data_IF_785487017670
#
_entry.id   IF_785487017670
#
_cell.length_a   1.000
_cell.length_b   1.000
_cell.length_c   1.000
_cell.angle_alpha   90.00
_cell.angle_beta   90.00
_cell.angle_gamma   90.00
#
_symmetry.space_group_name_H-M   'P 1'
#
loop_
_entity.id
_entity.type
_entity.pdbx_description
1 polymer ?
#
# COMPACT_ATOMS: atom_id res chain seq x y z
N UNK A 1 10.25 -62.34 -37.87
CA UNK A 1 10.20 -63.29 -38.34
C UNK A 1 9.68 -62.82 -40.40
N UNK A 2 8.45 -61.55 -40.05
CA UNK A 2 8.19 -61.49 -41.25
C UNK A 2 8.73 -60.48 -42.07
N UNK A 3 10.15 -59.99 -41.63
CA UNK A 3 10.90 -58.91 -42.48
C UNK A 3 12.05 -59.98 -42.65
N UNK A 4 12.46 -61.63 -42.76
CA UNK A 4 13.39 -62.42 -43.14
C UNK A 4 12.71 -62.48 -44.21
N UNK A 5 11.15 -63.25 -44.52
CA UNK A 5 10.98 -63.37 -45.96
C UNK A 5 10.62 -62.36 -47.12
N UNK A 6 10.36 -61.19 -46.28
CA UNK A 6 10.44 -60.23 -48.13
C UNK A 6 11.79 -60.03 -48.24
N UNK A 7 12.77 -60.09 -47.57
CA UNK A 7 14.13 -59.09 -47.82
C UNK A 7 14.92 -60.46 -48.67
N UNK A 8 14.60 -61.82 -48.55
CA UNK A 8 14.85 -63.03 -48.72
C UNK A 8 14.34 -62.84 -51.22
N UNK A 9 12.81 -62.62 -50.93
CA UNK A 9 12.24 -62.21 -52.29
C UNK A 9 12.73 -61.28 -52.81
N UNK A 10 13.50 -60.18 -52.71
CA UNK A 10 13.66 -59.10 -53.55
C UNK A 10 15.46 -59.32 -53.44
N UNK A 11 16.13 -60.34 -53.07
CA UNK A 11 17.28 -59.85 -53.46
C UNK A 11 17.74 -61.08 -54.20
N UNK A 12 16.84 -62.17 -54.94
CA UNK A 12 16.70 -63.31 -55.72
C UNK A 12 16.30 -62.19 -57.47
N UNK A 13 15.70 -61.42 -56.84
CA UNK A 13 14.97 -60.61 -58.42
C UNK A 13 16.13 -59.46 -58.81
N UNK A 14 17.16 -59.39 -57.96
CA UNK A 14 18.29 -58.02 -58.20
C UNK A 14 19.38 -58.78 -58.94
N UNK A 15 19.53 -59.65 -58.49
CA UNK A 15 20.73 -60.44 -59.27
C UNK A 15 20.78 -62.09 -59.22
N UNK A 16 20.37 -62.42 -60.61
CA UNK A 16 19.93 -64.05 -60.60
C UNK A 16 21.51 -64.65 -61.45
N UNK A 17 22.56 -63.99 -61.31
CA UNK A 17 23.42 -64.60 -61.74
C UNK A 17 24.77 -64.88 -60.69
N UNK A 18 24.79 -64.62 -59.59
CA UNK A 18 25.19 -65.15 -58.20
C UNK A 18 24.62 -65.92 -57.92
N UNK A 19 23.80 -67.40 -58.29
CA UNK A 19 23.23 -68.95 -57.66
C UNK A 19 24.90 -69.96 -58.27
N UNK A 20 25.81 -69.99 -57.64
CA UNK A 20 26.35 -70.93 -57.39
C UNK A 20 27.64 -71.38 -56.44
N UNK A 21 27.83 -70.36 -55.63
CA UNK A 21 28.85 -70.35 -54.30
C UNK A 21 28.11 -70.19 -52.87
N UNK A 22 27.89 -70.90 -52.42
CA UNK A 22 27.00 -71.00 -50.73
C UNK A 22 27.93 -70.11 -49.76
N UNK A 23 29.44 -69.93 -50.23
CA UNK A 23 30.01 -69.43 -49.33
C UNK A 23 29.71 -67.79 -49.52
N UNK A 24 29.71 -67.28 -50.44
CA UNK A 24 29.73 -65.89 -50.99
C UNK A 24 28.79 -65.18 -50.45
N UNK A 25 27.40 -66.01 -50.82
CA UNK A 25 26.15 -65.18 -50.02
C UNK A 25 25.93 -65.18 -48.68
N UNK A 26 26.54 -65.92 -47.61
CA UNK A 26 26.71 -66.14 -46.45
C UNK A 26 27.83 -64.91 -45.93
N UNK A 27 28.87 -64.48 -46.54
CA UNK A 27 29.89 -63.48 -46.20
C UNK A 27 28.80 -61.87 -46.60
N UNK A 28 28.20 -61.59 -47.73
CA UNK A 28 27.48 -60.69 -48.04
C UNK A 28 26.73 -60.44 -47.18
N UNK A 29 25.47 -61.12 -47.15
CA UNK A 29 24.66 -61.39 -45.96
C UNK A 29 24.81 -60.72 -44.56
N UNK A 30 26.09 -61.72 -43.88
CA UNK A 30 27.01 -61.01 -42.17
C UNK A 30 27.09 -59.80 -42.51
N UNK A 31 27.94 -59.26 -43.53
CA UNK A 31 28.39 -58.05 -43.35
C UNK A 31 27.50 -56.74 -43.66
N UNK A 32 26.06 -57.50 -44.68
CA UNK A 32 24.93 -56.24 -44.88
C UNK A 32 24.64 -56.24 -43.27
N UNK A 33 24.29 -57.24 -42.42
CA UNK A 33 23.79 -57.66 -41.53
C UNK A 33 24.19 -56.64 -40.60
N UNK A 34 25.49 -56.59 -40.36
CA UNK A 34 26.79 -56.25 -39.13
C UNK A 34 26.19 -54.42 -38.98
N UNK A 35 26.00 -54.13 -40.64
CA UNK A 35 26.58 -52.72 -41.15
C UNK A 35 25.43 -52.07 -40.63
N UNK A 36 23.98 -52.56 -41.03
CA UNK A 36 23.10 -52.44 -40.81
C UNK A 36 22.30 -52.29 -39.29
N UNK A 37 22.88 -53.07 -38.39
CA UNK A 37 22.38 -53.37 -36.93
C UNK A 37 23.44 -51.87 -36.22
N UNK A 38 24.77 -51.67 -36.75
CA UNK A 38 25.54 -50.50 -36.26
C UNK A 38 24.95 -49.09 -37.13
N UNK A 39 23.88 -49.21 -37.55
CA UNK A 39 23.31 -48.25 -38.63
C UNK A 39 22.26 -47.70 -37.87
N UNK A 40 21.63 -48.64 -37.78
CA UNK A 40 20.04 -48.72 -36.73
C UNK A 40 20.74 -48.32 -35.05
N UNK A 41 21.54 -48.78 -34.97
CA UNK A 41 21.73 -48.46 -33.35
C UNK A 41 22.70 -46.86 -33.00
N UNK A 42 23.32 -46.48 -34.12
CA UNK A 42 23.54 -45.30 -34.25
C UNK A 42 22.53 -43.84 -34.69
N UNK A 43 21.96 -44.47 -35.62
CA UNK A 43 20.80 -43.70 -35.46
C UNK A 43 19.47 -43.85 -34.29
N UNK A 44 19.35 -45.11 -33.42
CA UNK A 44 18.46 -44.90 -32.81
C UNK A 44 19.26 -44.21 -31.35
N UNK A 45 20.62 -44.00 -31.35
CA UNK A 45 21.49 -43.12 -30.20
C UNK A 45 20.95 -41.84 -30.39
N UNK A 46 21.13 -41.07 -31.80
CA UNK A 46 20.93 -40.12 -32.44
C UNK A 46 19.67 -39.66 -31.91
N UNK A 47 18.49 -40.34 -32.30
CA UNK A 47 17.25 -40.13 -31.86
C UNK A 47 16.97 -39.98 -30.60
N UNK A 48 17.65 -40.71 -29.33
CA UNK A 48 17.28 -40.33 -28.59
C UNK A 48 17.87 -39.22 -27.98
N UNK A 49 19.22 -38.81 -28.37
CA UNK A 49 19.89 -37.73 -27.77
C UNK A 49 19.08 -36.96 -28.08
N UNK A 50 18.46 -36.89 -30.08
CA UNK A 50 17.82 -35.45 -29.72
C UNK A 50 16.35 -35.08 -29.15
N UNK A 51 15.67 -36.32 -29.01
CA UNK A 51 14.78 -36.14 -28.23
C UNK A 51 14.94 -35.77 -26.70
N UNK A 52 15.99 -36.18 -25.93
CA UNK A 52 16.56 -35.75 -24.64
C UNK A 52 16.63 -34.65 -24.64
N UNK A 53 17.43 -33.86 -25.99
CA UNK A 53 17.57 -32.59 -25.81
C UNK A 53 16.44 -31.70 -26.30
N UNK A 54 15.97 -32.33 -26.80
CA UNK A 54 14.22 -31.73 -27.21
C UNK A 54 13.25 -31.64 -25.64
N UNK A 55 13.68 -32.11 -24.73
CA UNK A 55 12.93 -32.20 -23.59
C UNK A 55 13.21 -31.46 -22.63
N UNK A 56 14.87 -32.03 -22.27
CA UNK A 56 15.61 -30.68 -21.55
C UNK A 56 15.39 -29.21 -22.35
N UNK A 57 15.78 -28.89 -23.49
CA UNK A 57 15.32 -27.61 -23.86
C UNK A 57 14.15 -27.56 -23.61
N UNK A 58 13.18 -28.13 -23.75
CA UNK A 58 11.47 -27.89 -23.34
C UNK A 58 11.57 -27.74 -22.03
N UNK A 59 12.35 -28.18 -20.96
CA UNK A 59 11.82 -28.60 -19.18
C UNK A 59 12.77 -26.95 -19.09
N UNK A 60 13.88 -26.49 -19.61
CA UNK A 60 14.60 -25.19 -19.56
C UNK A 60 13.31 -24.24 -19.50
N UNK A 61 13.10 -24.10 -20.66
CA UNK A 61 12.07 -23.52 -21.61
C UNK A 61 10.98 -23.56 -20.44
N UNK A 62 10.54 -24.51 -20.27
CA UNK A 62 9.38 -24.58 -19.12
C UNK A 62 9.60 -23.83 -17.85
N UNK A 63 10.93 -24.23 -17.35
CA UNK A 63 11.84 -24.01 -16.00
C UNK A 63 12.17 -21.88 -16.36
N UNK A 64 12.30 -21.98 -17.53
CA UNK A 64 12.37 -19.66 -17.68
C UNK A 64 11.17 -19.28 -17.87
N UNK A 65 10.07 -19.97 -18.29
CA UNK A 65 8.60 -19.46 -18.60
C UNK A 65 8.11 -19.85 -16.68
N UNK A 66 8.36 -21.20 -15.81
CA UNK A 66 7.94 -20.44 -14.59
C UNK A 66 8.90 -19.80 -13.81
N UNK A 67 10.08 -19.50 -14.55
CA UNK A 67 10.77 -18.92 -13.59
C UNK A 67 10.62 -17.35 -14.08
N UNK A 68 9.52 -17.06 -14.98
CA UNK A 68 8.91 -15.57 -14.85
C UNK A 68 8.09 -16.06 -13.80
N UNK A 69 8.62 -15.27 -12.90
CA UNK A 69 8.24 -15.05 -11.42
C UNK A 69 6.89 -13.78 -11.82
N UNK A 70 5.99 -14.37 -11.31
CA UNK A 70 4.90 -13.04 -11.25
C UNK A 70 6.11 -12.47 -10.48
N UNK A 71 6.40 -11.55 -11.23
CA UNK A 71 6.92 -9.68 -10.89
C UNK A 71 5.93 -9.34 -10.20
N UNK A 72 5.64 -9.60 -8.80
CA UNK A 72 4.38 -8.80 -8.73
C UNK A 72 4.96 -7.15 -8.76
N UNK A 73 3.83 -6.50 -9.70
CA UNK A 73 4.41 -5.76 -9.97
C UNK A 73 4.35 -4.56 -8.69
N UNK A 74 5.52 -3.69 -8.50
CA UNK A 74 5.00 -3.01 -7.14
C UNK A 74 3.84 -1.95 -7.25
N UNK A 75 3.63 -2.05 -6.11
CA UNK A 75 2.11 -1.31 -6.05
C UNK A 75 1.63 -0.07 -5.86
N UNK A 76 1.53 1.24 -6.57
CA UNK A 76 1.15 2.73 -5.75
C UNK A 76 0.08 2.78 -5.86
N UNK A 77 -0.68 3.08 -4.70
CA UNK A 77 -1.98 3.27 -4.22
C UNK A 77 -2.02 4.43 -3.81
N UNK A 78 -3.21 5.17 -4.94
CA UNK A 78 -3.23 6.51 -4.87
C UNK A 78 -4.41 6.70 -3.96
N UNK A 79 -4.87 7.08 -2.61
CA UNK A 79 -5.58 7.79 -2.12
C UNK A 79 -6.03 8.99 -2.61
N UNK A 80 -7.20 8.94 -3.36
CA UNK A 80 -8.01 10.18 -3.59
C UNK A 80 -9.54 10.88 -2.35
N UNK A 81 -9.21 11.82 -1.84
CA UNK A 81 -10.26 12.48 -0.91
C UNK A 81 -11.14 13.29 -1.75
N UNK A 82 -12.54 12.64 -2.06
CA UNK A 82 -13.29 13.56 -3.03
C UNK A 82 -13.73 14.84 -2.22
N UNK A 83 -13.73 15.04 -0.88
CA UNK A 83 -13.67 16.51 -0.48
C UNK A 83 -12.84 17.10 -0.92
N UNK A 84 -11.60 17.38 -1.36
CA UNK A 84 -10.55 18.03 -2.46
C UNK A 84 -11.54 18.54 -3.05
N UNK A 85 -12.87 18.43 -3.68
CA UNK A 85 -13.28 19.26 -5.10
C UNK A 85 -14.24 20.15 -4.29
N UNK A 86 -14.37 20.50 -3.00
CA UNK A 86 -14.85 21.28 -2.26
C UNK A 86 -14.23 22.65 -1.49
N UNK A 87 -12.84 22.42 -1.48
CA UNK A 87 -11.95 23.61 -1.22
C UNK A 87 -11.78 24.43 -2.38
N UNK A 88 -11.39 25.64 -1.63
CA UNK A 88 -11.36 27.21 -2.12
C UNK A 88 -10.23 27.57 -2.82
N UNK A 89 -10.45 28.22 -3.74
CA UNK A 89 -9.61 28.66 -4.90
C UNK A 89 -8.40 27.77 -5.50
N UNK A 90 -7.37 27.73 -5.13
CA UNK A 90 -5.88 26.77 -5.68
C UNK A 90 -6.16 25.34 -4.72
N UNK A 91 -6.59 25.39 -3.50
CA UNK A 91 -6.57 24.03 -3.19
C UNK A 91 -8.15 23.65 -4.19
N UNK A 92 -9.00 23.83 -4.49
CA UNK A 92 -10.17 22.60 -5.40
C UNK A 92 -9.13 21.74 -6.09
N UNK A 93 -9.56 20.68 -5.54
CA UNK A 93 -8.98 19.46 -6.51
C UNK A 93 -10.09 18.59 -7.61
N UNK A 94 -10.12 19.42 -8.81
CA UNK A 94 -11.06 18.90 -9.98
C UNK A 94 -10.38 17.75 -9.93
N UNK A 95 -11.10 16.97 -10.73
CA UNK A 95 -11.14 15.18 -11.28
C UNK A 95 -10.47 15.62 -12.55
N UNK A 96 -9.98 16.54 -12.80
CA UNK A 96 -9.01 17.01 -14.16
C UNK A 96 -7.45 16.88 -13.66
N UNK A 97 -7.98 16.93 -12.47
CA UNK A 97 -6.09 16.72 -11.61
C UNK A 97 -5.73 15.66 -11.87
N UNK A 98 -6.70 14.26 -11.64
CA UNK A 98 -6.37 12.96 -11.81
C UNK A 98 -5.64 12.12 -12.30
N UNK A 99 -5.74 12.86 -13.91
CA UNK A 99 -5.04 12.56 -15.69
C UNK A 99 -3.83 12.15 -15.07
N UNK A 100 -2.95 13.18 -14.99
CA UNK A 100 -1.02 13.03 -14.60
C UNK A 100 -0.91 12.08 -13.15
N UNK A 101 -1.22 12.14 -12.40
CA UNK A 101 -0.52 11.21 -10.89
C UNK A 101 -1.04 9.68 -11.59
N UNK A 102 -2.01 9.32 -12.39
CA UNK A 102 -2.73 8.47 -12.82
C UNK A 102 -1.81 7.24 -13.81
N UNK A 103 -0.60 7.93 -14.11
CA UNK A 103 0.15 7.47 -14.96
C UNK A 103 1.26 6.45 -14.02
N UNK A 104 1.47 6.87 -13.12
CA UNK A 104 2.09 6.56 -11.79
C UNK A 104 1.38 5.58 -10.86
N UNK A 105 0.45 5.85 -10.64
CA UNK A 105 -0.76 5.03 -9.68
C UNK A 105 -1.11 3.43 -10.47
N UNK A 106 -1.21 2.44 -9.35
CA UNK A 106 -1.53 1.48 -10.12
C UNK A 106 -2.88 1.04 -9.44
N UNK A 107 -3.32 1.40 -8.26
CA UNK A 107 -4.50 1.73 -7.99
C UNK A 107 -5.03 2.90 -7.43
N UNK A 108 -6.07 3.15 -7.30
CA UNK A 108 -7.00 4.35 -6.71
C UNK A 108 -8.00 4.26 -6.10
N UNK A 109 -7.95 5.01 -5.27
CA UNK A 109 -8.66 4.24 -3.62
C UNK A 109 -9.84 5.88 -3.72
N UNK A 110 -10.88 5.56 -3.82
CA UNK A 110 -11.64 6.92 -4.07
C UNK A 110 -12.05 7.13 -2.49
N UNK A 111 -12.04 8.03 -1.83
CA UNK A 111 -12.63 8.71 -0.16
C UNK A 111 -13.55 9.62 -0.19
N UNK A 112 -14.47 9.40 0.29
CA UNK A 112 -15.11 7.76 1.23
C UNK A 112 -16.10 7.90 1.30
N UNK A 113 -16.70 6.49 1.25
CA UNK A 113 -18.30 6.00 1.78
C UNK A 113 -18.14 6.20 3.25
N UNK A 114 -19.05 5.85 3.73
CA UNK A 114 -19.96 5.66 5.43
C UNK A 114 -20.90 4.36 5.76
N UNK A 115 -20.87 4.53 7.04
CA UNK A 115 -21.84 3.71 7.81
C UNK A 115 -23.50 4.34 8.27
N UNK A 116 -24.50 3.96 7.26
CA UNK A 116 -25.50 4.76 8.00
C UNK A 116 -25.91 3.85 9.29
N UNK A 117 -25.91 4.77 10.44
CA UNK A 117 -25.81 4.45 12.00
C UNK A 117 -27.24 3.34 12.29
N UNK A 118 -28.22 3.70 11.16
CA UNK A 118 -29.52 2.83 11.85
C UNK A 118 -29.74 2.07 11.07
N UNK A 119 -28.83 1.69 9.92
CA UNK A 119 -29.42 0.47 8.75
C UNK A 119 -28.29 -0.30 8.63
N UNK A 120 -27.06 0.42 9.03
CA UNK A 120 -25.59 -0.35 8.88
C UNK A 120 -25.27 -0.44 7.47
N UNK A 121 -25.83 -0.02 6.64
CA UNK A 121 -25.07 0.15 5.08
C UNK A 121 -24.22 1.12 4.89
N UNK A 122 -23.51 0.43 3.85
CA UNK A 122 -22.49 1.48 2.96
C UNK A 122 -23.32 2.54 2.42
N UNK A 123 -22.50 3.99 2.56
CA UNK A 123 -23.72 4.94 2.05
C UNK A 123 -22.28 5.92 1.83
N UNK A 124 -22.80 6.51 0.44
CA UNK A 124 -21.81 7.80 0.02
C UNK A 124 -21.94 8.85 1.23
N UNK A 125 -20.64 9.17 1.83
CA UNK A 125 -20.72 10.78 2.55
C UNK A 125 -21.13 11.69 1.98
N UNK A 126 -21.12 11.96 0.37
CA UNK A 126 -21.83 12.86 0.02
C UNK A 126 -22.65 12.56 -1.61
N UNK A 127 -23.86 12.23 -1.17
CA UNK A 127 -24.89 11.27 -2.38
C UNK A 127 -24.82 12.63 -2.94
N UNK A 128 -25.07 13.56 -3.03
CA UNK A 128 -25.30 14.75 -4.30
C UNK A 128 -24.27 14.87 -5.28
N UNK A 129 -22.97 14.56 -4.68
CA UNK A 129 -21.85 14.46 -5.76
C UNK A 129 -22.03 13.25 -5.88
N UNK A 130 -21.33 12.34 -5.15
CA UNK A 130 -21.24 10.67 -5.52
C UNK A 130 -21.84 9.94 -6.50
N UNK A 131 -23.45 10.75 -6.36
CA UNK A 131 -24.41 9.62 -7.11
C UNK A 131 -25.08 10.70 -7.97
N UNK A 132 -25.42 11.87 -7.25
CA UNK A 132 -26.46 12.47 -8.18
C UNK A 132 -25.61 13.15 -9.28
N UNK A 133 -24.25 13.34 -9.05
CA UNK A 133 -23.33 14.21 -10.14
C UNK A 133 -22.80 13.20 -10.97
N UNK A 134 -23.23 11.65 -10.51
CA UNK A 134 -22.21 10.50 -10.85
C UNK A 134 -20.70 10.59 -10.64
N UNK A 135 -19.98 11.49 -9.87
CA UNK A 135 -18.89 11.41 -9.66
C UNK A 135 -17.99 10.32 -9.73
N UNK A 136 -18.71 8.84 -8.75
CA UNK A 136 -18.47 7.36 -8.71
C UNK A 136 -18.15 6.80 -10.04
N UNK A 137 -19.14 6.83 -11.00
CA UNK A 137 -18.75 6.63 -12.61
C UNK A 137 -17.55 7.74 -13.47
N UNK A 138 -18.05 8.76 -13.44
CA UNK A 138 -16.44 10.09 -13.59
C UNK A 138 -15.20 8.78 -13.04
N UNK A 139 -14.84 8.81 -12.00
CA UNK A 139 -13.76 8.25 -11.74
C UNK A 139 -13.49 7.05 -11.74
N UNK A 140 -14.16 6.02 -11.83
CA UNK A 140 -14.53 4.64 -11.96
C UNK A 140 -14.00 4.33 -13.51
N UNK A 141 -14.15 5.24 -14.72
CA UNK A 141 -14.69 5.31 -16.53
C UNK A 141 -12.77 5.55 -16.25
N UNK A 142 -11.80 6.59 -15.39
CA UNK A 142 -10.93 6.25 -15.83
C UNK A 142 -9.85 4.93 -16.50
N UNK A 143 -10.54 4.08 -15.68
CA UNK A 143 -9.79 2.99 -16.49
C UNK A 143 -9.58 2.91 -17.38
N UNK A 144 -10.93 3.44 -18.34
CA UNK A 144 -10.92 3.17 -20.18
C UNK A 144 -10.10 3.87 -20.61
N UNK A 145 -9.26 5.39 -19.77
CA UNK A 145 -7.98 5.61 -20.18
C UNK A 145 -6.70 5.09 -19.44
N UNK A 146 -7.06 4.29 -18.44
CA UNK A 146 -5.16 3.94 -17.94
C UNK A 146 -6.17 2.46 -17.62
N UNK A 147 -6.15 1.80 -18.44
CA UNK A 147 -6.60 -0.06 -18.44
C UNK A 147 -5.94 -1.12 -17.79
N UNK A 148 -4.71 -0.80 -17.13
CA UNK A 148 -4.09 -1.32 -16.24
C UNK A 148 -4.26 -0.95 -14.68
N UNK A 149 -5.21 0.62 -14.37
CA UNK A 149 -5.79 0.85 -13.25
C UNK A 149 -6.77 0.47 -12.68
N UNK A 150 -6.53 -0.03 -11.27
CA UNK A 150 -8.13 -0.58 -10.63
C UNK A 150 -8.66 0.50 -9.96
N UNK A 151 -9.70 0.80 -9.57
CA UNK A 151 -10.28 2.02 -9.03
C UNK A 151 -11.36 1.37 -7.69
N UNK A 152 -10.93 1.65 -6.44
CA UNK A 152 -11.74 0.64 -5.16
C UNK A 152 -11.96 2.12 -4.64
N UNK A 153 -13.33 1.93 -3.88
CA UNK A 153 -13.85 2.54 -2.46
C UNK A 153 -13.57 2.20 -1.67
N UNK A 154 -13.13 3.27 -0.66
CA UNK A 154 -13.14 3.49 1.00
C UNK A 154 -13.85 3.75 1.87
N UNK A 155 -14.23 2.53 2.30
CA UNK A 155 -14.58 3.34 3.81
C UNK A 155 -14.69 3.64 5.23
N UNK A 156 -14.60 4.58 5.58
CA UNK A 156 -14.62 5.30 6.72
C UNK A 156 -12.80 6.16 6.82
N UNK A 157 -12.18 5.62 6.68
CA UNK A 157 -10.69 6.17 6.40
C UNK A 157 -10.55 7.80 7.85
N UNK A 158 -11.28 7.77 8.57
CA UNK A 158 -11.37 9.11 9.41
C UNK A 158 -11.70 9.80 9.13
N UNK A 159 -13.00 9.74 8.17
CA UNK A 159 -13.58 11.26 7.07
C UNK A 159 -15.02 10.78 7.54
N UNK A 160 -15.93 9.02 7.95
CA UNK A 160 -17.47 9.48 8.46
C UNK A 160 -17.14 9.77 9.91
N UNK A 161 -17.20 10.68 10.28
CA UNK A 161 -17.08 11.51 11.47
C UNK A 161 -18.75 11.57 12.63
N UNK A 162 -19.42 10.83 12.15
CA UNK A 162 -20.91 10.67 12.35
C UNK A 162 -21.15 9.17 13.04
N UNK A 163 -21.19 9.36 14.50
CA UNK A 163 -21.31 8.34 15.36
C UNK A 163 -20.06 7.04 15.18
N UNK A 164 -19.13 7.34 15.74
CA UNK A 164 -18.02 6.39 15.50
C UNK A 164 -18.58 4.97 15.61
N UNK A 165 -19.47 4.56 16.82
CA UNK A 165 -19.77 3.41 17.71
C UNK A 165 -19.99 2.40 16.52
N UNK A 166 -20.56 3.36 15.58
CA UNK A 166 -21.48 2.67 14.59
C UNK A 166 -20.55 1.11 13.90
N UNK A 167 -18.86 1.68 13.97
CA UNK A 167 -18.05 0.84 13.52
C UNK A 167 -18.11 -0.21 14.28
N UNK A 168 -18.49 -0.32 15.53
CA UNK A 168 -17.71 -1.44 16.63
C UNK A 168 -19.39 -2.11 16.37
N UNK A 169 -21.09 -1.60 16.67
CA UNK A 169 -21.91 -1.89 17.04
C UNK A 169 -22.29 -2.69 15.34
N UNK A 170 -22.04 -2.03 14.22
CA UNK A 170 -22.01 -2.83 13.34
C UNK A 170 -21.29 -4.94 13.28
N UNK A 171 -19.93 -4.80 13.80
CA UNK A 171 -19.51 -5.99 14.46
C UNK A 171 -19.94 -7.04 15.00
N UNK A 172 -20.84 -6.28 16.27
CA UNK A 172 -21.84 -7.55 16.99
C UNK A 172 -22.41 -7.81 16.82
N UNK A 173 -22.88 -7.67 15.49
CA UNK A 173 -24.31 -8.30 14.65
C UNK A 173 -24.08 -9.00 13.56
N UNK A 174 -24.37 -10.47 13.50
CA UNK A 174 -24.44 -10.87 11.94
C UNK A 174 -25.44 -9.96 10.99
N UNK A 175 -26.40 -9.79 11.55
CA UNK A 175 -27.83 -9.04 10.52
C UNK A 175 -26.56 -7.70 10.08
N UNK A 176 -26.28 -6.89 11.01
CA UNK A 176 -25.73 -5.14 10.87
C UNK A 176 -24.41 -5.91 9.41
N UNK A 177 -23.75 -7.11 9.47
CA UNK A 177 -22.82 -6.95 8.42
C UNK A 177 -23.32 -7.51 7.33
N UNK A 178 -24.10 -8.53 7.28
CA UNK A 178 -24.84 -8.76 6.01
C UNK A 178 -25.39 -7.41 5.47
N UNK A 179 -25.79 -6.85 5.87
CA UNK A 179 -26.64 -5.56 5.35
C UNK A 179 -25.29 -4.98 4.94
N UNK A 180 -24.08 -4.27 5.53
CA UNK A 180 -23.20 -3.86 5.18
C UNK A 180 -22.42 -4.75 3.92
N UNK A 181 -22.53 -5.49 4.06
CA UNK A 181 -21.77 -6.57 2.61
C UNK A 181 -22.96 -6.10 1.63
N UNK A 182 -24.38 -6.56 1.69
CA UNK A 182 -24.61 -6.60 0.74
C UNK A 182 -25.11 -4.82 -0.24
N UNK A 183 -25.13 -4.20 0.58
CA UNK A 183 -25.23 -2.91 0.33
C UNK A 183 -24.09 -2.65 -0.57
N UNK A 184 -22.45 -3.06 -0.05
CA UNK A 184 -21.48 -2.49 -0.14
C UNK A 184 -21.73 -3.65 -1.84
N UNK A 185 -21.64 -4.82 -1.79
CA UNK A 185 -21.67 -5.21 -3.05
C UNK A 185 -22.17 -4.68 -4.29
N UNK A 186 -23.42 -4.14 -4.16
CA UNK A 186 -24.51 -3.69 -4.59
C UNK A 186 -23.51 -1.86 -5.11
N UNK A 187 -23.39 -1.31 -4.36
CA UNK A 187 -22.84 -0.13 -5.04
C UNK A 187 -21.70 -0.62 -5.52
N UNK A 188 -20.79 -1.26 -5.31
CA UNK A 188 -19.73 -1.32 -5.84
C UNK A 188 -19.83 -1.40 -7.65
N UNK A 189 -21.04 -2.68 -7.77
CA UNK A 189 -20.88 -2.81 -9.14
C UNK A 189 -22.08 -2.26 -9.59
N UNK A 190 -22.93 -1.06 -8.85
CA UNK A 190 -23.33 -0.15 -9.75
C UNK A 190 -22.59 0.73 -10.16
N UNK A 191 -22.03 1.48 -9.33
CA UNK A 191 -20.84 2.17 -9.93
C UNK A 191 -19.52 1.84 -10.57
N UNK A 192 -19.09 0.53 -10.98
CA UNK A 192 -18.17 0.07 -11.67
C UNK A 192 -16.96 -0.09 -10.75
N UNK A 193 -17.06 0.00 -9.64
CA UNK A 193 -15.62 -0.27 -8.75
C UNK A 193 -15.21 -1.57 -8.87
N UNK A 194 -13.81 -1.89 -8.54
CA UNK A 194 -13.06 -3.08 -8.93
C UNK A 194 -12.93 -3.79 -7.24
N UNK A 195 -13.39 -3.13 -6.30
CA UNK A 195 -13.20 -3.51 -5.19
C UNK A 195 -13.76 -2.45 -3.77
N UNK A 196 -13.33 -2.84 -2.81
CA UNK A 196 -13.57 -2.19 -1.48
C UNK A 196 -12.62 -2.45 -0.67
N UNK A 197 -11.86 -0.92 0.03
CA UNK A 197 -10.61 -1.06 0.80
C UNK A 197 -11.76 -0.65 2.00
N UNK A 198 -11.31 -1.39 3.14
CA UNK A 198 -11.80 -1.54 4.78
C UNK A 198 -10.82 -0.36 5.30
N UNK A 199 -10.99 0.81 5.27
CA UNK A 199 -10.31 1.39 6.29
C UNK A 199 -11.08 1.82 7.70
N UNK A 200 -11.07 0.61 8.40
CA UNK A 200 -12.24 0.86 9.45
C UNK A 200 -12.09 1.61 10.84
N UNK A 201 -12.72 2.44 11.66
CA UNK A 201 -12.91 3.49 12.47
C UNK A 201 -12.50 2.85 13.77
N UNK A 202 -11.24 1.49 14.44
CA UNK A 202 -11.33 1.53 15.76
C UNK A 202 -10.90 2.60 16.17
N UNK A 203 -11.03 2.57 17.43
CA UNK A 203 -10.38 3.14 18.95
C UNK A 203 -9.31 3.57 18.28
N UNK A 204 -8.42 4.81 18.36
CA UNK A 204 -7.29 4.86 18.55
C UNK A 204 -6.65 4.29 19.68
N UNK A 205 -4.85 4.24 20.22
CA UNK A 205 -4.23 4.24 21.37
C UNK A 205 -4.55 5.59 21.97
N UNK A 206 -4.30 5.76 23.24
CA UNK A 206 -4.58 7.20 24.07
C UNK A 206 -3.24 7.48 23.77
N UNK A 207 -3.72 8.85 23.62
CA UNK A 207 -1.98 9.35 23.43
C UNK A 207 -1.34 9.40 24.77
N UNK A 208 0.15 9.79 24.99
CA UNK A 208 0.97 9.86 26.45
C UNK A 208 0.73 11.05 27.59
N UNK A 209 0.31 10.93 27.80
CA UNK A 209 0.30 11.92 29.11
C UNK A 209 1.10 12.56 29.81
N UNK A 210 1.83 13.92 29.32
CA UNK A 210 3.29 14.29 29.93
C UNK A 210 2.85 14.69 31.17
N UNK A 211 3.67 13.72 32.30
CA UNK A 211 3.31 14.43 33.80
C UNK A 211 4.60 14.89 34.19
N UNK A 212 4.60 15.56 34.79
CA UNK A 212 5.91 17.04 35.22
C UNK A 212 7.10 15.76 35.64
N UNK A 213 8.24 16.74 35.59
CA UNK A 213 9.75 15.99 35.65
C UNK A 213 9.77 14.90 37.02
N UNK A 214 9.55 15.28 37.70
CA UNK A 214 8.93 14.65 39.36
C UNK A 214 8.88 13.17 39.60
N UNK A 215 7.99 13.24 38.56
CA UNK A 215 7.41 11.70 38.08
C UNK A 215 8.17 10.93 36.92
N UNK A 216 8.76 11.05 36.12
CA UNK A 216 9.63 10.61 34.80
C UNK A 216 10.55 9.57 35.72
N UNK A 217 11.11 9.45 37.01
CA UNK A 217 12.22 8.79 37.09
C UNK A 217 11.05 7.14 37.82
N UNK A 218 9.90 7.40 38.13
CA UNK A 218 9.46 6.37 38.61
C UNK A 218 9.14 5.08 37.73
N UNK A 219 9.26 5.62 36.33
CA UNK A 219 8.12 5.08 34.99
C UNK A 219 9.23 4.28 34.28
N UNK A 220 10.63 4.49 34.35
CA UNK A 220 11.79 3.61 33.71
C UNK A 220 11.51 1.88 34.26
N UNK A 221 10.75 1.62 35.51
CA UNK A 221 10.86 0.30 35.80
C UNK A 221 9.66 -0.09 35.75
N UNK A 222 8.53 0.54 35.02
CA UNK A 222 7.14 -0.49 34.19
C UNK A 222 6.96 -0.47 33.00
N UNK A 223 6.95 -1.18 32.01
CA UNK A 223 6.67 -2.02 31.31
C UNK A 223 5.58 -1.17 30.91
N UNK A 224 4.85 -0.47 30.62
CA UNK A 224 3.35 0.10 30.48
C UNK A 224 2.46 -1.08 29.60
N UNK A 225 1.89 -1.94 30.28
CA UNK A 225 0.95 -2.69 29.51
C UNK A 225 -0.23 -1.74 29.44
N UNK A 226 -0.77 -0.85 28.76
CA UNK A 226 -1.67 -0.59 28.59
C UNK A 226 -3.33 -1.63 28.51
N UNK A 227 -3.94 -1.04 29.43
CA UNK A 227 -5.33 -2.33 29.85
C UNK A 227 -5.80 -2.05 28.67
N UNK A 228 -6.34 -3.26 27.82
CA UNK A 228 -6.68 -3.35 26.91
C UNK A 228 -8.39 -2.44 26.80
N UNK A 229 -9.12 -3.22 28.28
CA UNK A 229 -10.53 -2.50 28.45
C UNK A 229 -10.36 -1.40 28.33
N UNK A 230 -9.14 -0.36 28.70
CA UNK A 230 -9.34 1.25 28.59
C UNK A 230 -9.51 1.80 27.45
N UNK A 231 -9.43 1.08 25.87
CA UNK A 231 -9.67 1.98 24.88
C UNK A 231 -11.22 0.75 24.47
N UNK A 232 -11.12 -0.53 24.77
CA UNK A 232 -12.32 -1.34 24.11
C UNK A 232 -12.63 -1.99 24.86
N UNK A 233 -13.68 -2.00 25.67
CA UNK A 233 -13.99 -3.24 26.80
C UNK A 233 -13.97 -4.70 25.76
N UNK A 234 -14.59 -4.43 24.67
CA UNK A 234 -15.29 -5.57 24.01
C UNK A 234 -14.00 -6.07 22.66
N UNK A 235 -12.74 -5.83 22.65
CA UNK A 235 -11.69 -5.30 22.32
C UNK A 235 -11.17 -7.11 21.42
N UNK A 236 -11.31 -8.35 22.13
CA UNK A 236 -11.39 -9.56 21.70
C UNK A 236 -12.49 -9.99 20.70
N UNK A 237 -13.93 -9.50 21.25
CA UNK A 237 -14.62 -9.74 20.63
C UNK A 237 -14.81 -9.18 19.18
N UNK A 238 -14.86 -7.88 19.13
CA UNK A 238 -14.25 -7.02 17.93
C UNK A 238 -13.12 -7.45 17.13
N UNK A 239 -12.21 -7.74 17.46
CA UNK A 239 -11.34 -8.73 16.66
C UNK A 239 -11.57 -9.83 15.95
N UNK A 240 -12.42 -10.19 16.53
CA UNK A 240 -13.05 -11.72 15.98
C UNK A 240 -14.14 -11.53 15.00
N UNK A 241 -15.33 -10.55 15.47
CA UNK A 241 -16.06 -10.26 14.75
C UNK A 241 -15.38 -9.05 13.25
N UNK A 242 -14.48 -8.64 13.40
CA UNK A 242 -14.15 -7.75 12.32
C UNK A 242 -13.27 -8.76 11.51
N UNK A 243 -12.30 -9.53 12.11
CA UNK A 243 -12.44 -11.38 11.11
C UNK A 243 -13.55 -11.76 10.32
N UNK A 244 -14.26 -11.68 10.93
CA UNK A 244 -15.91 -12.62 10.27
C UNK A 244 -15.96 -11.94 9.49
N UNK A 245 -16.77 -9.89 9.28
CA UNK A 245 -16.48 -9.31 8.53
C UNK A 245 -15.85 -9.29 7.03
N UNK A 246 -14.77 -9.72 7.21
CA UNK A 246 -13.51 -9.64 6.14
C UNK A 246 -13.91 -11.05 5.40
N UNK A 247 -13.68 -12.06 6.04
CA UNK A 247 -14.55 -13.35 5.41
C UNK A 247 -15.27 -13.16 5.09
N UNK A 248 -16.71 -13.01 5.39
CA UNK A 248 -18.08 -12.91 4.88
C UNK A 248 -18.32 -12.27 3.59
N UNK A 249 -17.05 -10.59 3.75
CA UNK A 249 -16.92 -9.53 2.73
C UNK A 249 -16.37 -10.34 1.06
N UNK A 250 -15.48 -11.00 1.41
CA UNK A 250 -14.34 -12.03 0.76
C UNK A 250 -15.22 -12.87 -0.08
N UNK A 251 -16.32 -13.35 0.84
CA UNK A 251 -16.88 -14.80 0.24
C UNK A 251 -17.74 -14.10 -0.52
N UNK A 252 -18.46 -12.81 -0.09
CA UNK A 252 -19.49 -12.36 -1.52
C UNK A 252 -18.93 -11.99 -2.70
N UNK A 253 -17.36 -11.26 -2.74
CA UNK A 253 -16.89 -10.61 -3.79
C UNK A 253 -16.11 -11.76 -4.37
N UNK A 254 -16.07 -12.65 -4.24
CA UNK A 254 -15.30 -13.82 -5.32
C UNK A 254 -15.78 -14.31 -6.62
N UNK A 255 -16.91 -14.16 -6.52
CA UNK A 255 -17.75 -14.87 -7.74
C UNK A 255 -17.67 -13.67 -8.96
N UNK A 256 -17.81 -12.14 -8.45
CA UNK A 256 -17.07 -11.04 -9.45
C UNK A 256 -15.95 -10.40 -9.26
N UNK A 257 -14.81 -11.24 -8.88
CA UNK A 257 -13.78 -11.26 -8.82
C UNK A 257 -13.43 -9.57 -8.51
N UNK A 258 -14.27 -8.87 -7.39
CA UNK A 258 -13.81 -7.86 -6.65
C UNK A 258 -12.63 -7.73 -5.78
N UNK A 259 -11.66 -6.79 -5.72
CA UNK A 259 -10.77 -6.72 -4.74
C UNK A 259 -11.28 -6.51 -3.13
N UNK A 260 -10.74 -6.89 -2.25
CA UNK A 260 -10.88 -6.52 -0.97
C UNK A 260 -9.69 -6.06 0.07
N UNK A 261 -9.78 -4.68 0.00
CA UNK A 261 -7.87 -4.68 0.41
C UNK A 261 -8.44 -3.70 2.22
N UNK A 262 -7.58 -3.84 2.87
CA UNK A 262 -7.83 -2.76 4.04
C UNK A 262 -6.72 -1.75 4.64
N UNK A 263 -7.09 -0.52 5.24
CA UNK A 263 -6.41 0.30 5.73
C UNK A 263 -5.90 0.02 7.08
N UNK A 264 -5.05 -0.09 7.97
CA UNK A 264 -4.75 -0.04 9.01
C UNK A 264 -4.35 1.59 9.38
N UNK A 265 -5.64 2.10 9.98
CA UNK A 265 -5.51 3.44 10.56
C UNK A 265 -4.13 4.29 11.74
N UNK A 266 -4.09 5.39 11.20
CA UNK A 266 -3.05 5.72 12.49
C UNK A 266 -3.38 5.38 13.57
N UNK A 267 -2.17 5.08 14.65
CA UNK A 267 -2.31 5.00 16.22
C UNK A 267 -3.29 4.23 16.72
N UNK A 268 -4.51 3.33 15.29
CA UNK A 268 -5.22 1.63 15.79
C UNK A 268 -3.80 0.77 16.01
N UNK A 269 -4.46 -0.29 16.96
CA UNK A 269 -3.62 -1.14 17.62
C UNK A 269 -3.87 -2.26 16.88
N UNK A 270 -3.02 -2.86 16.01
CA UNK A 270 -3.07 -3.86 15.27
C UNK A 270 -3.40 -5.09 16.45
N UNK A 271 -2.65 -5.54 17.33
CA UNK A 271 -2.45 -6.47 18.08
C UNK A 271 -4.02 -6.16 18.93
N UNK A 272 -4.42 -5.36 18.99
CA UNK A 272 -6.08 -5.28 19.74
C UNK A 272 -6.95 -5.80 18.79
N UNK A 273 -7.03 -5.42 17.75
CA UNK A 273 -8.26 -5.47 16.58
C UNK A 273 -7.51 -5.99 15.42
N UNK A 274 -6.70 -6.71 14.88
CA UNK A 274 -6.51 -7.06 13.46
C UNK A 274 -5.42 -9.09 14.11
N UNK A 275 -6.15 -9.95 13.66
CA UNK A 275 -5.99 -11.15 13.83
C UNK A 275 -5.20 -11.42 12.71
N UNK A 276 -3.93 -10.84 12.18
CA UNK A 276 -3.55 -10.67 11.20
C UNK A 276 -3.42 -12.20 9.98
N UNK A 277 -3.16 -13.40 10.63
CA UNK A 277 -3.24 -14.51 10.50
C UNK A 277 -4.46 -15.11 9.83
N UNK A 278 -5.56 -14.90 10.11
CA UNK A 278 -6.86 -14.97 9.43
C UNK A 278 -7.49 -13.83 8.66
N UNK A 279 -6.75 -12.80 8.85
CA UNK A 279 -7.47 -12.11 8.10
C UNK A 279 -6.45 -12.10 6.52
N UNK A 280 -5.01 -11.72 6.62
CA UNK A 280 -4.80 -11.95 4.96
C UNK A 280 -4.75 -12.54 4.33
N UNK A 281 -5.24 -13.80 4.61
CA UNK A 281 -5.42 -14.86 3.63
C UNK A 281 -6.89 -14.50 2.57
N UNK A 282 -7.72 -13.60 2.89
CA UNK A 282 -8.71 -12.79 2.90
C UNK A 282 -8.60 -11.68 2.37
N UNK A 283 -7.65 -10.47 2.00
CA UNK A 283 -6.80 -9.62 1.64
C UNK A 283 -6.11 -9.81 0.88
N UNK A 284 -6.68 -8.74 -0.39
CA UNK A 284 -5.69 -8.69 -1.61
C UNK A 284 -4.46 -7.91 -1.24
N UNK A 285 -4.11 -6.95 -0.61
CA UNK A 285 -3.41 -6.41 0.45
C UNK A 285 -3.56 -5.74 1.23
N UNK A 286 -2.77 -4.70 2.40
CA UNK A 286 -3.36 -3.69 3.21
C UNK A 286 -2.25 -3.00 3.49
N UNK A 287 -2.88 -1.73 3.48
CA UNK A 287 -2.38 -0.60 3.78
C UNK A 287 -1.85 0.09 5.12
N UNK A 288 -0.67 0.18 4.92
CA UNK A 288 -0.06 0.75 6.42
C UNK A 288 0.13 2.15 6.44
N UNK A 289 -1.22 2.58 7.11
CA UNK A 289 -1.14 4.44 7.28
C UNK A 289 0.17 4.53 8.56
N UNK A 290 0.96 4.34 8.74
CA UNK A 290 2.41 4.82 10.02
C UNK A 290 2.96 6.25 9.94
N UNK A 291 1.67 6.76 9.64
CA UNK A 291 1.83 8.20 10.06
C UNK A 291 0.98 8.71 11.06
N UNK A 292 0.99 9.88 11.07
CA UNK A 292 -0.01 10.53 11.99
C UNK A 292 0.09 10.01 14.07
N UNK A 293 1.38 9.58 13.92
CA UNK A 293 1.56 8.57 15.47
C UNK A 293 1.30 10.25 16.69
N UNK A 294 2.20 11.51 16.22
CA UNK A 294 1.34 12.90 17.06
C UNK A 294 0.73 13.59 15.70
N UNK A 295 -0.25 14.27 16.78
CA UNK A 295 -0.85 15.30 15.96
C UNK A 295 -1.82 16.20 17.03
N UNK A 296 -1.66 17.51 16.93
CA UNK A 296 -1.81 18.74 17.45
C UNK A 296 -3.79 18.32 18.28
N UNK A 297 -4.17 17.45 17.66
CA UNK A 297 -5.42 16.70 18.43
C UNK A 297 -5.42 16.18 19.78
N UNK A 298 -4.02 14.87 19.86
CA UNK A 298 -3.75 14.21 20.17
C UNK A 298 -3.18 14.93 20.95
N UNK A 299 -1.51 15.49 20.75
CA UNK A 299 -0.54 15.89 21.05
C UNK A 299 -0.99 17.20 21.13
N UNK A 300 -1.78 18.20 22.05
CA UNK A 300 -1.45 19.61 22.10
C UNK A 300 -0.99 20.22 23.12
N UNK A 301 0.05 19.37 23.63
CA UNK A 301 0.99 20.13 24.79
C UNK A 301 2.57 18.99 24.26
N UNK A 302 2.78 18.68 22.68
CA UNK A 302 4.11 18.23 22.46
C UNK A 302 3.97 18.20 21.09
N UNK A 303 4.93 18.45 20.59
CA UNK A 303 5.06 18.11 18.62
C UNK A 303 6.50 17.66 18.24
N UNK A 304 5.68 16.39 18.35
CA UNK A 304 7.14 15.40 17.70
C UNK A 304 6.94 14.84 16.13
N UNK A 305 7.52 13.94 15.18
CA UNK A 305 7.34 13.88 14.23
C UNK A 305 6.21 12.69 14.13
N UNK A 306 5.71 13.14 13.29
CA UNK A 306 4.06 12.75 13.06
C UNK A 306 4.36 11.02 11.90
N UNK A 307 5.38 11.45 11.45
CA UNK A 307 5.52 9.81 10.48
C UNK A 307 7.01 8.80 10.50
N UNK A 308 7.72 8.84 11.35
CA UNK A 308 8.98 8.37 11.71
C UNK A 308 9.05 7.05 10.64
N UNK A 309 10.25 6.27 10.25
CA UNK A 309 10.07 5.73 9.69
C UNK A 309 11.16 4.37 10.74
N UNK A 310 11.65 4.90 11.36
CA UNK A 310 12.36 3.84 12.63
C UNK A 310 12.14 4.54 14.05
N UNK A 311 12.39 3.96 14.81
CA UNK A 311 12.30 3.99 16.29
C UNK A 311 13.17 5.57 16.96
N UNK A 312 12.44 6.23 17.89
CA UNK A 312 13.19 7.16 18.46
C UNK A 312 13.45 6.51 19.46
N UNK A 313 14.86 7.17 20.53
CA UNK A 313 15.53 7.16 21.57
C UNK A 313 14.27 8.08 22.24
N UNK A 314 14.21 7.52 23.48
CA UNK A 314 13.24 8.07 24.35
C UNK A 314 11.57 8.65 24.29
N UNK A 315 11.36 7.51 22.98
CA UNK A 315 9.64 7.54 22.58
C UNK A 315 9.63 6.16 22.55
N UNK A 316 8.31 6.31 22.55
CA UNK A 316 7.47 4.71 22.41
C UNK A 316 8.20 3.64 21.12
N UNK A 317 8.42 2.97 21.38
CA UNK A 317 9.38 1.89 20.49
C UNK A 317 8.50 1.73 19.69
N UNK A 318 7.06 1.54 19.35
CA UNK A 318 6.03 1.30 18.53
C UNK A 318 5.44 2.70 17.66
N UNK A 319 5.40 3.74 17.90
CA UNK A 319 5.19 4.44 17.39
C UNK A 319 5.93 4.97 15.59
N UNK A 320 6.49 4.07 15.04
CA UNK A 320 7.29 3.73 13.85
C UNK A 320 6.68 3.16 12.83
N UNK A 321 6.92 3.73 11.83
CA UNK A 321 6.81 2.80 10.15
C UNK A 321 7.52 1.06 10.47
N UNK A 322 8.66 1.16 10.61
CA UNK A 322 8.95 0.12 10.38
C UNK A 322 8.63 -1.09 12.05
N UNK A 323 8.12 -0.39 13.04
CA UNK A 323 7.59 -1.41 14.27
C UNK A 323 6.02 -1.95 13.36
N UNK A 324 5.28 -0.88 12.88
CA UNK A 324 4.30 -1.58 11.93
C UNK A 324 4.27 -2.45 11.30
N UNK A 325 5.49 -2.00 10.08
CA UNK A 325 5.38 -3.28 9.25
C UNK A 325 6.12 -4.73 9.71
N UNK A 326 7.12 -4.70 10.88
CA UNK A 326 7.91 -5.67 11.37
C UNK A 326 6.74 -6.63 12.09
N UNK A 327 5.61 -5.73 12.98
CA UNK A 327 4.49 -6.79 13.48
C UNK A 327 3.65 -7.44 12.40
N UNK A 328 3.22 -6.55 11.43
CA UNK A 328 2.65 -7.46 10.47
C UNK A 328 3.21 -8.56 9.90
N UNK A 329 4.80 -8.39 9.29
CA UNK A 329 5.38 -9.48 8.69
C UNK A 329 5.54 -10.72 10.20
N UNK A 330 5.64 -10.42 11.22
CA UNK A 330 5.91 -11.15 11.93
C UNK A 330 4.99 -12.28 12.46
N UNK A 331 4.03 -11.78 12.33
CA UNK A 331 2.12 -12.35 12.43
C UNK A 331 1.92 -13.10 11.12
N UNK A 332 2.51 -13.05 10.32
CA UNK A 332 1.95 -13.74 9.18
C UNK A 332 1.97 -13.34 7.68
N UNK A 333 1.88 -12.21 7.78
CA UNK A 333 1.72 -11.33 6.35
C UNK A 333 2.89 -11.13 5.48
N UNK A 334 2.35 -12.12 4.03
CA UNK A 334 3.67 -12.01 3.22
C UNK A 334 3.81 -10.67 2.75
N UNK A 335 5.40 -10.27 2.96
CA UNK A 335 6.27 -8.78 2.44
C UNK A 335 5.19 -8.28 1.23
N UNK A 336 5.17 -8.74 0.32
CA UNK A 336 4.31 -8.69 -1.21
C UNK A 336 3.05 -8.19 -0.87
N UNK A 337 1.98 -8.14 0.18
CA UNK A 337 0.79 -7.80 0.71
C UNK A 337 0.64 -6.52 1.22
N UNK A 338 1.58 -6.07 1.65
CA UNK A 338 2.22 -5.03 3.00
C UNK A 338 2.25 -3.79 1.97
N UNK A 339 1.23 -3.00 1.72
CA UNK A 339 1.50 -1.30 1.20
C UNK A 339 2.21 -0.08 2.43
N UNK A 340 2.74 0.61 2.11
CA UNK A 340 3.33 1.92 3.33
C UNK A 340 3.28 2.68 2.72
N UNK A 341 2.09 3.36 3.99
CA UNK A 341 1.37 4.70 3.44
C UNK A 341 2.72 6.03 3.51
N UNK A 342 2.43 6.81 2.95
CA UNK A 342 3.14 8.14 2.72
C UNK A 342 2.15 9.20 2.96
N UNK A 343 2.08 10.42 3.95
CA UNK A 343 1.16 11.89 3.95
C UNK A 343 1.67 12.23 2.89
N UNK A 344 0.79 13.06 2.55
CA UNK A 344 1.04 14.05 1.60
C UNK A 344 0.96 15.75 2.47
N UNK A 345 0.69 15.38 3.67
CA UNK A 345 0.88 16.89 4.33
C UNK A 345 1.46 17.16 5.28
N UNK A 346 1.31 17.93 6.07
CA UNK A 346 1.99 18.35 7.75
C UNK A 346 1.23 18.33 8.73
N UNK A 347 2.15 18.11 10.03
CA UNK A 347 1.23 18.13 11.28
C UNK A 347 1.32 19.86 11.84
N UNK A 348 0.60 20.11 12.57
CA UNK A 348 1.45 21.91 12.78
C UNK A 348 0.82 22.05 14.10
N UNK A 349 2.11 22.80 14.97
CA UNK A 349 1.48 23.19 16.35
C UNK A 349 2.03 25.12 16.27
N UNK A 350 1.77 25.94 17.61
CA UNK A 350 1.97 26.78 17.71
C UNK A 350 3.25 27.03 18.79
N UNK A 351 4.66 26.85 18.39
CA UNK A 351 5.45 27.43 19.40
C UNK A 351 5.16 29.01 20.74
N UNK A 352 5.89 28.42 21.82
CA UNK A 352 5.85 29.87 22.18
C UNK A 352 7.00 30.05 22.60
N UNK A 353 7.41 31.40 23.39
CA UNK A 353 8.70 31.60 23.47
C UNK A 353 9.78 30.67 24.03
N UNK A 354 8.90 29.89 25.04
CA UNK A 354 9.65 28.68 25.68
C UNK A 354 9.59 27.89 25.02
N UNK A 355 9.47 27.26 23.75
CA UNK A 355 9.52 26.18 23.21
C UNK A 355 10.92 26.03 22.40
N UNK A 356 11.62 26.91 23.12
CA UNK A 356 13.02 26.82 22.91
C UNK A 356 13.33 27.57 20.98
N UNK A 357 14.59 27.23 20.66
CA UNK A 357 15.18 28.22 19.32
C UNK A 357 15.48 26.88 18.09
N UNK A 358 15.65 26.05 18.82
CA UNK A 358 16.05 24.69 17.93
C UNK A 358 15.53 23.84 16.80
N UNK A 359 14.08 23.88 17.27
CA UNK A 359 12.67 22.95 16.78
C UNK A 359 13.04 21.79 16.53
N UNK A 360 14.00 21.17 17.98
CA UNK A 360 13.89 19.88 17.46
C UNK A 360 13.09 18.96 18.45
N UNK A 361 12.69 18.17 17.89
CA UNK A 361 11.47 17.23 18.64
C UNK A 361 12.30 17.11 19.83
N UNK A 362 11.11 16.45 21.10
CA UNK A 362 10.08 16.53 21.09
C UNK A 362 10.11 17.84 22.13
N UNK A 363 8.97 18.75 21.28
CA UNK A 363 8.86 20.36 21.35
C UNK A 363 8.03 20.31 22.39
N UNK A 364 8.04 20.57 23.52
CA UNK A 364 7.29 21.19 24.95
C UNK A 364 6.84 22.42 24.71
N UNK A 365 6.00 22.93 26.06
CA UNK A 365 5.74 24.58 25.86
C UNK A 365 5.15 24.56 24.22
N UNK A 366 3.96 24.43 24.03
CA UNK A 366 3.04 24.86 22.77
C UNK A 366 2.18 24.95 23.03
N UNK A 367 1.31 25.73 22.12
CA UNK A 367 -0.22 26.01 22.41
C UNK A 367 -0.91 25.52 21.31
N UNK A 368 -1.19 24.07 21.23
CA UNK A 368 -2.21 23.27 20.58
C UNK A 368 -1.64 23.23 18.96
N UNK A 369 -2.74 23.51 18.08
CA UNK A 369 -2.60 23.08 16.81
C UNK A 369 -1.89 24.32 16.37
N UNK A 370 -1.66 24.53 14.94
CA UNK A 370 -0.91 25.06 14.45
C UNK A 370 -1.96 26.45 13.48
N UNK A 371 -2.09 27.19 12.96
CA UNK A 371 -3.01 27.94 12.23
C UNK A 371 -3.70 27.85 11.23
N UNK A 372 -4.76 27.77 10.63
CA UNK A 372 -4.77 27.20 9.43
C UNK A 372 -4.36 27.61 8.43
N UNK A 373 -4.48 26.93 7.52
CA UNK A 373 -3.55 27.34 6.09
C UNK A 373 -4.22 28.05 5.14
N UNK A 374 -3.93 28.67 4.09
CA UNK A 374 -5.34 29.78 3.82
C UNK A 374 -6.47 28.81 2.17
N UNK A 375 -5.44 27.34 2.63
CA UNK A 375 -6.40 26.65 1.12
C UNK A 375 -6.75 25.24 2.01
N UNK A 376 -5.81 24.63 3.50
CA UNK A 376 -6.81 23.44 3.62
C UNK A 376 -7.71 24.24 4.20
N UNK A 377 -7.51 25.21 5.11
CA UNK A 377 -8.39 25.61 6.14
C UNK A 377 -8.62 24.47 7.80
N UNK A 378 -7.98 24.14 7.77
CA UNK A 378 -7.84 23.25 9.17
C UNK A 378 -6.79 23.70 9.95
N UNK A 379 -6.57 23.84 11.43
CA UNK A 379 -6.00 24.00 12.07
C UNK A 379 -4.80 23.16 12.71
N UNK A 380 -4.14 22.50 12.80
CA UNK A 380 -3.25 21.62 13.05
C UNK A 380 -2.39 20.74 11.32
N UNK A 381 -2.77 21.76 10.60
CA UNK A 381 -3.04 21.12 8.86
C UNK A 381 -2.54 21.76 8.23
N UNK A 382 -0.89 21.23 7.26
CA UNK A 382 -1.31 21.96 5.74
C UNK A 382 -0.69 21.13 4.81
N UNK A 383 -1.45 21.55 4.14
CA UNK A 383 -0.82 20.24 2.82
C UNK A 383 0.35 20.27 2.28
N UNK A 384 1.34 19.89 1.61
CA UNK A 384 2.93 19.74 1.49
C UNK A 384 3.10 21.25 0.32
N UNK A 385 2.15 21.67 -0.65
CA UNK A 385 1.98 22.85 -1.17
C UNK A 385 1.98 23.87 -0.05
N UNK A 386 1.40 24.00 1.01
CA UNK A 386 1.00 25.26 1.79
C UNK A 386 2.43 25.12 2.36
N UNK A 387 2.72 24.31 3.10
CA UNK A 387 4.58 23.74 4.20
C UNK A 387 5.64 24.22 3.02
N UNK A 388 5.68 23.88 1.77
CA UNK A 388 6.71 24.26 0.83
C UNK A 388 6.58 25.49 0.30
N UNK A 389 5.40 26.32 0.27
CA UNK A 389 5.41 27.65 -0.19
C UNK A 389 5.85 28.63 1.29
N UNK A 390 5.73 28.13 2.36
CA UNK A 390 6.50 29.02 3.74
C UNK A 390 8.01 28.29 4.05
N UNK A 391 8.76 27.38 3.46
CA UNK A 391 9.72 26.85 3.07
C UNK A 391 10.85 28.93 2.80
N UNK A 392 11.91 28.78 3.35
CA UNK A 392 12.78 29.75 3.12
C UNK A 392 13.13 28.92 1.77
N UNK A 393 12.97 30.07 0.29
CA UNK A 393 13.53 30.25 -0.76
C UNK A 393 13.48 31.47 -1.29
N UNK A 394 14.66 31.60 -2.68
CA UNK A 394 14.88 32.93 -3.22
C UNK A 394 14.10 33.43 -3.34
N UNK A 395 12.66 33.53 -3.52
CA UNK A 395 11.58 34.20 -4.00
C UNK A 395 10.76 34.89 -2.51
N UNK A 396 11.40 34.47 -1.35
CA UNK A 396 10.84 34.61 0.17
C UNK A 396 12.02 34.95 1.27
N UNK A 397 12.59 35.69 0.60
CA UNK A 397 13.66 36.18 1.44
C UNK A 397 13.70 37.30 2.53
N UNK A 398 12.06 37.72 2.12
CA UNK A 398 11.64 39.29 2.81
C UNK A 398 10.34 39.40 3.07
N UNK A 399 9.83 38.53 4.09
CA UNK A 399 8.89 38.99 5.23
C UNK A 399 7.89 38.12 5.74
N UNK A 400 8.05 38.04 6.74
CA UNK A 400 7.15 37.14 7.88
C UNK A 400 6.93 35.83 7.82
N UNK A 401 6.62 34.62 8.57
CA UNK A 401 6.70 33.44 9.51
C UNK A 401 7.17 32.62 8.26
N UNK A 402 8.11 32.91 7.74
CA UNK A 402 9.47 31.76 7.22
C UNK A 402 9.35 30.84 7.95
N UNK A 403 9.53 29.33 7.48
CA UNK A 403 9.93 28.08 8.31
C UNK A 403 11.51 27.75 7.61
N UNK A 404 12.07 27.64 8.61
CA UNK A 404 13.53 26.88 8.53
C UNK A 404 13.15 25.17 8.51
N UNK A 405 13.75 24.91 7.45
CA UNK A 405 13.84 23.36 7.04
C UNK A 405 14.58 22.71 7.88
N UNK A 406 14.26 21.81 8.57
CA UNK A 406 15.21 20.78 9.30
C UNK A 406 15.24 19.57 8.24
N UNK A 407 16.10 18.69 7.76
CA UNK A 407 16.01 17.48 7.14
C UNK A 407 16.79 16.71 8.34
N UNK A 408 16.61 15.42 8.58
CA UNK A 408 16.93 14.17 9.09
C UNK A 408 18.45 13.50 7.97
N UNK A 409 19.35 13.89 8.02
CA UNK A 409 20.36 13.06 7.35
C UNK A 409 20.47 11.55 7.06
N UNK A 410 19.85 10.99 8.37
CA UNK A 410 19.67 9.64 8.44
C UNK A 410 18.74 8.99 7.69
N UNK A 411 17.93 9.40 7.13
CA UNK A 411 16.59 9.65 6.72
C UNK A 411 15.68 8.54 7.11
N UNK A 412 15.94 8.78 8.78
CA UNK A 412 15.05 7.48 9.54
C UNK A 412 13.54 8.40 10.12
N UNK A 413 13.92 9.36 10.22
CA UNK A 413 12.91 10.01 11.27
C UNK A 413 11.44 11.06 10.35
N UNK A 414 12.45 11.59 8.94
CA UNK A 414 11.79 12.44 8.63
C UNK A 414 12.54 13.81 8.70
N UNK A 415 11.42 14.69 8.32
CA UNK A 415 11.51 16.25 8.07
C UNK A 415 10.94 17.24 8.74
N UNK A 416 11.04 18.17 9.50
CA UNK A 416 10.32 19.15 9.72
C UNK A 416 10.68 21.00 9.40
N UNK A 417 9.69 21.47 9.72
CA UNK A 417 10.18 22.90 9.37
C UNK A 417 9.68 24.29 10.85
N UNK A 418 9.90 25.21 11.04
CA UNK A 418 9.81 25.22 12.23
C UNK A 418 10.30 27.55 12.26
N UNK A 419 9.03 28.47 12.33
CA UNK A 419 10.03 29.57 12.67
C UNK A 419 9.24 29.80 14.86
N UNK A 420 10.59 30.36 15.13
CA UNK A 420 10.17 30.14 16.53
C UNK A 420 9.11 31.60 17.30
N UNK A 421 8.66 32.03 18.09
CA UNK A 421 7.83 32.96 18.62
C UNK A 421 8.64 33.88 18.77
N UNK A 422 7.62 34.91 18.80
CA UNK A 422 8.21 36.30 18.82
C UNK A 422 7.86 37.41 19.74
N UNK A 423 8.01 38.30 20.43
CA UNK A 423 7.26 38.95 21.80
C UNK A 423 5.61 38.90 21.44
N UNK A 424 5.10 39.13 20.27
CA UNK A 424 3.88 39.59 20.21
C UNK A 424 3.49 38.23 18.98
N UNK A 425 4.12 37.23 18.85
CA UNK A 425 3.22 36.00 17.56
C UNK A 425 3.79 34.74 18.06
N UNK A 426 2.81 33.56 18.07
CA UNK A 426 3.40 32.22 18.26
C UNK A 426 4.15 31.88 17.31
N UNK A 427 5.28 30.87 17.24
CA UNK A 427 6.08 30.25 16.50
C UNK A 427 5.08 28.98 15.47
N UNK A 428 5.67 28.40 14.57
CA UNK A 428 4.85 27.55 14.04
C UNK A 428 5.92 26.22 14.23
N UNK A 429 5.80 25.09 14.26
CA UNK A 429 6.27 24.16 13.98
C UNK A 429 5.42 22.96 13.15
N UNK A 430 6.44 22.31 12.37
CA UNK A 430 5.51 21.21 11.17
C UNK A 430 6.04 20.31 11.05
N UNK A 431 5.91 19.11 11.49
CA UNK A 431 6.31 17.64 10.91
C UNK A 431 5.96 17.91 9.78
N UNK A 432 6.16 17.34 8.48
CA UNK A 432 6.04 16.60 7.25
C UNK A 432 6.26 15.58 5.99
N UNK A 433 6.35 15.15 5.36
CA UNK A 433 6.68 14.46 4.32
C UNK A 433 7.19 15.77 2.89
N UNK A 434 8.07 15.23 2.75
CA UNK A 434 8.92 15.99 1.08
C UNK A 434 9.52 14.82 0.20
N UNK A 435 9.48 14.93 -1.23
CA UNK A 435 10.23 13.95 -2.21
C UNK A 435 11.14 13.62 -1.55
N UNK A 436 11.95 14.03 -0.61
CA UNK A 436 13.57 13.44 -0.20
C UNK A 436 12.84 11.99 0.60
N UNK A 437 12.16 12.79 1.40
CA UNK A 437 11.82 11.40 2.69
C UNK A 437 10.54 10.33 2.21
N UNK A 438 9.56 10.99 0.86
CA UNK A 438 9.17 10.06 0.77
C UNK A 438 9.68 9.17 -0.18
N UNK A 439 11.02 9.44 -0.69
CA UNK A 439 11.88 8.98 -1.86
C UNK A 439 12.64 7.53 -0.62
N UNK A 440 13.13 8.40 0.68
CA UNK A 440 13.29 7.49 1.33
C UNK A 440 12.17 6.28 1.75
N UNK A 441 11.56 6.64 2.29
CA UNK A 441 10.05 5.26 2.62
C UNK A 441 10.07 4.25 1.16
N UNK A 442 10.25 4.80 0.75
CA UNK A 442 9.96 3.98 -0.98
C UNK A 442 11.24 3.33 -0.89
N UNK A 443 12.23 3.35 -0.70
CA UNK A 443 13.87 2.93 -0.69
C UNK A 443 13.60 1.43 0.29
N UNK A 444 12.97 2.26 1.85
CA UNK A 444 12.86 1.34 2.71
C UNK A 444 11.93 -0.12 2.24
N UNK A 445 10.39 0.45 1.42
CA UNK A 445 9.85 -0.43 1.45
C UNK A 445 10.55 -1.78 0.06
N UNK A 446 10.86 -1.13 -0.99
CA UNK A 446 12.26 -1.94 -1.85
C UNK A 446 12.95 -2.85 -1.20
N UNK A 447 13.68 -2.48 -0.13
CA UNK A 447 14.43 -2.95 0.59
C UNK A 447 14.01 -3.93 1.12
N UNK A 448 13.21 -3.97 1.82
CA UNK A 448 12.03 -4.79 2.81
C UNK A 448 11.28 -5.82 1.86
N UNK A 449 11.26 -5.76 0.66
CA UNK A 449 10.07 -6.12 -0.52
C UNK A 449 9.15 -6.46 0.00
N UNK A 450 8.84 -5.04 0.10
CA UNK A 450 7.37 -5.09 0.77
C UNK A 450 6.28 -4.66 -0.60
N UNK A 451 5.03 -4.84 -0.55
CA UNK A 451 3.83 -4.49 -2.02
C UNK A 451 4.12 -3.50 -2.30
N UNK A 452 4.19 -2.21 -2.02
CA UNK A 452 4.82 -1.20 -2.79
C UNK A 452 4.32 0.14 -1.32
N UNK A 453 3.54 1.16 -1.98
CA UNK A 453 3.31 2.36 -1.29
C UNK A 453 2.44 2.70 -1.92
N UNK A 454 1.39 3.77 -0.85
CA UNK A 454 0.31 4.14 -0.39
C UNK A 454 0.57 6.09 -0.82
N UNK A 455 -0.34 6.23 -1.03
CA UNK A 455 0.20 8.10 -1.24
C UNK A 455 -1.58 8.72 -0.75
N UNK A 456 -1.07 9.14 0.88
CA UNK A 456 -2.58 9.81 1.75
C UNK A 456 -2.34 10.81 1.39
N UNK A 457 -2.69 12.12 0.83
CA UNK A 457 -3.63 11.36 0.02
C UNK A 457 -3.35 12.56 -2.03
N UNK A 458 -3.81 12.60 -3.08
CA UNK A 458 -3.35 13.31 -4.01
C UNK A 458 -3.67 14.61 -4.09
N UNK A 459 -4.71 14.56 -3.09
CA UNK A 459 -5.30 15.98 -3.14
C UNK A 459 -4.46 17.23 -1.86
N UNK A 460 -3.58 16.62 -1.53
CA UNK A 460 -3.07 17.64 -0.56
C UNK A 460 -1.41 17.21 -1.15
N UNK A 461 -1.01 16.64 -2.27
CA UNK A 461 0.18 16.88 -2.52
C UNK A 461 0.16 18.08 -3.72
N UNK A 462 1.49 18.60 -3.93
CA UNK A 462 1.43 20.12 -4.74
C UNK A 462 0.85 19.30 -6.33
N UNK A 463 -0.17 19.23 -6.61
CA UNK A 463 -0.95 18.77 -8.07
C UNK A 463 -1.38 19.91 -8.73
N UNK A 464 -0.73 21.27 -8.58
CA UNK A 464 -0.89 22.66 -9.29
C UNK A 464 0.74 22.58 -9.80
N UNK A 465 1.32 22.35 -9.07
CA UNK A 465 3.09 22.74 -9.34
C UNK A 465 3.48 24.02 -8.60
N UNK A 466 2.79 24.41 -7.30
CA UNK A 466 3.38 25.86 -7.18
C UNK A 466 4.09 26.06 -6.24
N UNK A 467 4.47 25.29 -5.70
CA UNK A 467 5.73 25.42 -5.08
C UNK A 467 7.23 25.17 -5.80
N UNK A 468 7.06 24.47 -7.09
CA UNK A 468 8.39 24.18 -7.48
C UNK A 468 8.88 23.96 -8.90
N UNK A 469 7.02 24.09 -9.59
CA UNK A 469 6.77 23.91 -11.15
C UNK A 469 6.66 22.64 -11.24
N UNK A 470 6.82 21.76 -10.46
CA UNK A 470 6.79 19.71 -10.58
C UNK A 470 5.22 20.17 -9.76
N UNK A 471 3.93 18.75 -10.51
CA UNK A 471 3.32 18.63 -10.31
C UNK A 471 3.47 17.26 -9.63
N UNK A 472 2.94 16.98 -8.44
CA UNK A 472 2.85 15.71 -7.79
C UNK A 472 4.00 15.39 -7.10
N UNK A 473 4.99 15.98 -6.50
CA UNK A 473 6.36 16.14 -6.37
C UNK A 473 6.57 15.18 -5.20
N UNK A 474 5.63 14.57 -4.68
CA UNK A 474 5.95 13.45 -3.33
C UNK A 474 5.25 12.43 -3.93
N UNK A 475 4.19 12.27 -5.12
CA UNK A 475 3.96 10.64 -5.11
C UNK A 475 5.41 10.47 -6.67
N UNK A 476 5.96 11.45 -7.06
CA UNK A 476 6.71 11.28 -8.34
C UNK A 476 8.55 10.89 -7.53
N UNK A 477 8.63 11.58 -6.18
CA UNK A 477 9.47 11.24 -6.06
C UNK A 477 9.38 9.61 -5.38
N UNK A 478 8.09 9.31 -4.81
CA UNK A 478 8.46 8.05 -3.95
C UNK A 478 8.04 7.10 -5.07
N UNK A 479 7.47 7.20 -6.23
CA UNK A 479 7.48 6.33 -7.34
C UNK A 479 8.90 6.17 -8.22
N UNK A 480 9.80 7.07 -8.13
CA UNK A 480 11.10 7.31 -8.67
C UNK A 480 12.03 6.19 -7.73
N UNK A 481 11.91 6.30 -7.10
CA UNK A 481 12.87 5.16 -5.46
C UNK A 481 11.89 4.48 -5.13
N UNK A 482 10.88 3.63 -5.90
CA UNK A 482 9.86 2.60 -6.24
C UNK A 482 10.61 1.19 -7.03
#
# INVERSE_FOLDING_TARGET
MLIRRKLGEEFYTLFPELVDDDYTFAMIYHTVQKRTISFVSASSRLFHKAMLGKLILGAIAFLAVACNSQVSRTKVVCYYDSKGNFRDGQARFENTFLAEPLQFCTHLIYGYAGINPSTYKLVPLNEQFDVTRDNYRQITNLKLRYPGLRVLLSVGGGRDSEDKEKYLTLLESVEHRLAFINSAHTLLKSYGFDGLDLAWEFPPNKPKKIRSTLGSIWSSVKHTFVDPSQIDEKAAEHKEEFTALVRETRNAFRHDGLLLTMSVLPNVNSTMFHDVHALVPNLDFVNLWAFDYYTPERNPKEADYPAPLHELIDRKFDENGNYLVQYWLQNGAPNNKLILGIPTYGRTWKMTDDSGLTGVPPISDIKGAGDAGPYTKEEGLLSYQEVCAKLTNPNNVKGGSVLRKVGDPSGKFGTYAYHIADDDNYGTWVGYEDPDTAGNKATYVRSKGLGGIAIVDLTLDDFRGLCTGNKYPILRAAKFRL
#
